data_IF_755378819734
#
_entry.id   IF_755378819734
#
_cell.length_a   1.000
_cell.length_b   1.000
_cell.length_c   1.000
_cell.angle_alpha   90.00
_cell.angle_beta   90.00
_cell.angle_gamma   90.00
#
_symmetry.space_group_name_H-M   'P 1'
#
loop_
_entity.id
_entity.type
_entity.pdbx_description
1 polymer ?
#
# COMPACT_ATOMS: atom_id res chain seq x y z
N UNK A 1 -1.88 -52.99 30.68
CA UNK A 1 -1.16 -52.91 29.57
C UNK A 1 -1.79 -51.31 28.56
N UNK A 2 -0.94 -50.70 28.98
CA UNK A 2 -1.30 -49.26 28.62
C UNK A 2 -1.24 -49.02 26.88
N UNK A 3 -1.70 -48.90 26.22
CA UNK A 3 -1.36 -48.89 24.39
C UNK A 3 -1.04 -47.63 24.85
N UNK A 4 0.29 -47.34 24.63
CA UNK A 4 1.16 -45.52 23.61
C UNK A 4 0.53 -45.85 22.47
N UNK A 5 -0.29 -45.02 22.10
CA UNK A 5 -0.37 -44.69 20.82
C UNK A 5 0.34 -43.89 20.29
N UNK A 6 1.56 -44.00 19.57
CA UNK A 6 2.26 -43.58 18.65
C UNK A 6 2.10 -42.28 17.50
N UNK A 7 1.43 -41.25 17.95
CA UNK A 7 1.01 -40.20 17.07
C UNK A 7 2.51 -39.69 16.66
N UNK A 8 2.47 -40.25 14.82
CA UNK A 8 3.41 -39.51 14.08
C UNK A 8 2.38 -38.35 13.13
N UNK A 9 3.46 -37.02 13.72
CA UNK A 9 3.28 -35.93 12.74
C UNK A 9 4.44 -36.32 11.24
N UNK A 10 3.58 -36.10 10.48
CA UNK A 10 4.55 -35.55 9.65
C UNK A 10 4.56 -34.24 9.43
N UNK A 11 4.99 -33.32 9.24
CA UNK A 11 5.36 -32.34 8.60
C UNK A 11 5.24 -32.20 6.85
N UNK A 12 4.46 -31.53 6.66
CA UNK A 12 4.17 -31.32 4.42
C UNK A 12 5.77 -30.40 3.90
N UNK A 13 5.84 -31.00 3.22
CA UNK A 13 6.74 -30.50 2.41
C UNK A 13 7.28 -28.74 2.48
N UNK A 14 7.70 -28.10 2.62
CA UNK A 14 8.60 -26.89 3.19
C UNK A 14 7.78 -26.06 1.51
N UNK A 15 6.97 -25.30 2.21
CA UNK A 15 6.15 -24.65 0.75
C UNK A 15 6.87 -23.02 1.27
N UNK A 16 7.22 -22.22 -0.15
CA UNK A 16 7.72 -20.77 0.05
C UNK A 16 6.18 -20.36 0.58
N UNK A 17 6.70 -19.09 1.65
CA UNK A 17 5.64 -18.51 2.72
C UNK A 17 5.18 -17.45 1.59
N UNK A 18 5.56 -16.99 0.39
CA UNK A 18 4.62 -16.11 -0.46
C UNK A 18 4.48 -17.46 -1.79
N UNK A 19 3.70 -18.34 -1.37
CA UNK A 19 2.89 -19.23 -2.64
C UNK A 19 2.05 -18.71 -3.25
N UNK A 20 2.03 -18.71 -4.81
CA UNK A 20 1.16 -17.94 -5.56
C UNK A 20 -0.61 -17.85 -4.88
N UNK A 21 -1.25 -18.75 -4.59
CA UNK A 21 -2.18 -19.01 -3.59
C UNK A 21 -2.54 -17.81 -2.25
N UNK A 22 -1.25 -17.76 -1.52
CA UNK A 22 -1.87 -17.11 -0.50
C UNK A 22 -1.23 -15.44 -0.30
N UNK A 23 -1.00 -14.87 -1.92
CA UNK A 23 -1.03 -14.48 -1.97
C UNK A 23 -2.65 -13.71 -3.05
N UNK A 24 -2.92 -14.15 -2.95
CA UNK A 24 -3.73 -14.29 -3.98
C UNK A 24 -5.92 -14.05 -2.29
N UNK A 25 -5.14 -14.47 -1.35
CA UNK A 25 -5.67 -14.27 -0.09
C UNK A 25 -5.57 -13.15 0.55
N UNK A 26 -3.77 -12.65 0.30
CA UNK A 26 -3.99 -11.20 0.81
C UNK A 26 -4.60 -10.17 0.00
N UNK A 27 -5.29 -10.03 -1.42
CA UNK A 27 -5.31 -9.06 -2.02
C UNK A 27 -6.97 -9.20 -1.67
N UNK A 28 -7.21 -10.67 -1.20
CA UNK A 28 -9.15 -10.15 -0.75
C UNK A 28 -9.15 -8.67 -0.32
N UNK A 29 -10.24 -8.29 -1.18
CA UNK A 29 -10.62 -6.88 -0.69
C UNK A 29 -11.88 -7.47 -0.44
N UNK A 30 -12.43 -6.41 0.51
CA UNK A 30 -13.98 -6.69 0.80
C UNK A 30 -14.74 -5.48 -0.65
N UNK A 31 -15.57 -6.45 -1.06
CA UNK A 31 -16.87 -5.18 -1.75
C UNK A 31 -18.07 -4.66 -0.83
N UNK A 32 -17.21 -3.19 -0.78
CA UNK A 32 -18.06 -2.68 0.02
C UNK A 32 -19.45 -1.81 -1.24
N UNK A 33 -20.44 -1.69 -1.46
CA UNK A 33 -21.33 -1.05 -2.15
C UNK A 33 -20.38 -1.09 -4.07
N UNK A 34 -19.91 -0.48 -4.20
CA UNK A 34 -19.18 -0.22 -5.31
C UNK A 34 -17.74 0.15 -5.30
N UNK A 35 -17.47 -0.26 -4.18
CA UNK A 35 -15.71 -0.06 -3.92
C UNK A 35 -15.11 -0.88 -3.13
N UNK A 36 -13.95 -1.27 -3.39
CA UNK A 36 -13.44 -1.98 -2.06
C UNK A 36 -12.70 -1.59 -1.02
N UNK A 37 -12.93 -2.21 0.06
CA UNK A 37 -12.38 -1.82 1.16
C UNK A 37 -10.96 -2.80 1.58
N UNK A 38 -10.06 -2.56 1.85
CA UNK A 38 -8.99 -3.22 2.28
C UNK A 38 -8.97 -3.69 3.71
N UNK A 39 -8.37 -5.22 3.74
CA UNK A 39 -8.85 -6.14 4.96
C UNK A 39 -7.88 -4.98 6.43
N UNK A 40 -7.18 -4.44 5.95
CA UNK A 40 -6.16 -3.35 6.99
C UNK A 40 -7.00 -2.52 7.49
N UNK A 41 -6.82 -1.46 8.19
CA UNK A 41 -7.69 -0.29 8.53
C UNK A 41 -6.25 0.77 8.12
N UNK A 42 -7.01 1.93 7.05
CA UNK A 42 -6.06 2.56 6.53
C UNK A 42 -5.51 3.86 8.03
N UNK A 43 -6.55 3.86 8.94
CA UNK A 43 -6.76 4.46 10.40
C UNK A 43 -6.01 4.03 11.18
N UNK A 44 -6.11 2.81 11.52
CA UNK A 44 -4.72 1.82 11.81
C UNK A 44 -3.43 1.97 11.78
N UNK A 45 -3.30 2.31 10.34
CA UNK A 45 -2.12 2.26 9.67
C UNK A 45 -1.18 3.96 9.38
N UNK A 46 -2.10 4.81 9.77
CA UNK A 46 -1.67 6.09 10.06
C UNK A 46 -1.70 6.08 11.37
N UNK A 47 -2.02 5.19 12.30
CA UNK A 47 -1.67 5.55 14.00
C UNK A 47 -0.68 4.66 14.16
N UNK A 48 -0.48 3.64 13.29
CA UNK A 48 1.15 2.81 14.00
C UNK A 48 2.00 3.84 13.36
N UNK A 49 1.75 4.21 12.25
CA UNK A 49 2.93 5.16 12.00
C UNK A 49 3.23 6.25 12.46
N UNK A 50 2.52 7.08 13.62
CA UNK A 50 2.84 8.13 14.60
C UNK A 50 3.28 7.65 15.65
N UNK A 51 3.19 5.70 16.38
CA UNK A 51 2.87 5.35 17.17
C UNK A 51 4.24 4.69 17.52
N UNK A 52 4.88 4.68 16.64
CA UNK A 52 6.23 3.87 16.52
C UNK A 52 7.28 4.84 15.78
N UNK A 53 8.29 5.27 16.57
CA UNK A 53 9.18 6.03 16.04
C UNK A 53 10.24 6.03 15.49
N UNK A 54 10.60 4.42 15.48
CA UNK A 54 11.57 3.75 14.72
C UNK A 54 10.95 3.53 12.99
N UNK A 55 9.53 3.58 13.08
CA UNK A 55 8.93 3.11 11.62
C UNK A 55 8.80 4.27 11.24
N UNK A 56 8.91 5.48 11.53
CA UNK A 56 8.38 6.78 11.40
C UNK A 56 10.34 7.32 10.39
N UNK A 57 11.24 6.89 11.12
CA UNK A 57 12.31 7.07 11.12
C UNK A 57 13.02 6.76 9.84
N UNK A 58 12.74 5.24 9.59
CA UNK A 58 13.25 4.47 8.74
C UNK A 58 12.64 4.93 7.20
N UNK A 59 11.00 5.35 7.57
CA UNK A 59 9.62 6.14 6.50
C UNK A 59 9.90 7.22 6.07
N UNK A 60 10.54 8.18 6.78
CA UNK A 60 11.34 9.58 6.28
C UNK A 60 12.63 9.02 5.77
N UNK A 61 13.17 8.27 6.10
CA UNK A 61 14.52 7.98 5.29
C UNK A 61 15.00 7.43 3.75
N UNK A 62 13.76 6.53 3.82
CA UNK A 62 13.02 6.31 2.27
C UNK A 62 12.48 7.35 1.60
N UNK A 63 11.73 8.25 2.30
CA UNK A 63 11.12 9.31 1.62
C UNK A 63 11.78 10.11 0.96
N UNK A 64 13.09 10.23 2.04
CA UNK A 64 13.80 10.93 1.40
C UNK A 64 15.05 10.79 0.19
N UNK A 65 15.45 10.08 0.36
CA UNK A 65 15.91 8.81 -0.81
C UNK A 65 14.89 9.10 -2.14
N UNK A 66 13.93 8.60 -2.11
CA UNK A 66 13.15 8.75 -3.43
C UNK A 66 12.82 10.07 -3.88
N UNK A 67 13.05 11.40 -2.83
CA UNK A 67 12.72 12.28 -3.70
C UNK A 67 14.02 13.03 -3.80
N UNK A 68 15.12 12.40 -3.74
CA UNK A 68 16.28 13.16 -4.05
C UNK A 68 16.61 12.74 -5.40
N UNK A 69 16.19 11.19 -5.68
CA UNK A 69 16.46 10.61 -6.88
C UNK A 69 15.19 11.48 -8.00
N UNK A 70 14.47 12.04 -7.51
CA UNK A 70 13.46 12.20 -8.28
C UNK A 70 13.33 13.57 -9.30
N UNK A 71 13.58 13.91 -10.36
CA UNK A 71 13.62 15.04 -11.53
C UNK A 71 12.23 16.17 -12.23
N UNK A 72 11.68 17.12 -10.88
CA UNK A 72 10.63 17.57 -11.27
C UNK A 72 10.61 17.81 -12.77
N UNK A 73 9.02 17.55 -13.07
CA UNK A 73 8.84 18.13 -14.53
C UNK A 73 7.72 19.34 -14.30
N UNK A 74 7.16 19.79 -15.31
CA UNK A 74 5.62 20.50 -15.65
C UNK A 74 4.96 19.94 -15.13
N UNK A 75 4.62 18.85 -14.91
CA UNK A 75 3.44 17.72 -14.89
C UNK A 75 3.45 17.60 -13.14
N UNK A 76 4.21 17.57 -12.75
CA UNK A 76 4.19 16.79 -11.40
C UNK A 76 5.57 17.18 -10.58
N UNK A 77 5.36 18.36 -9.52
CA UNK A 77 6.18 19.26 -8.76
C UNK A 77 6.85 17.77 -8.04
N UNK A 78 8.36 18.13 -7.39
CA UNK A 78 8.99 17.35 -6.17
C UNK A 78 7.39 17.41 -4.57
N UNK A 79 7.23 18.39 -4.78
CA UNK A 79 6.39 18.41 -3.37
C UNK A 79 4.97 16.97 -3.37
N UNK A 80 4.59 17.56 -5.10
CA UNK A 80 3.48 16.47 -4.94
C UNK A 80 3.71 15.09 -5.19
N UNK A 81 5.48 14.57 -5.55
CA UNK A 81 6.48 13.47 -5.62
C UNK A 81 6.52 13.04 -4.51
N UNK A 82 6.68 14.17 -3.47
CA UNK A 82 7.38 13.49 -1.94
C UNK A 82 5.67 13.13 -1.01
N UNK A 83 4.27 13.41 -1.26
CA UNK A 83 3.46 13.59 -0.86
C UNK A 83 3.15 11.64 -1.43
N UNK A 84 2.84 11.40 -2.80
CA UNK A 84 2.90 9.92 -2.85
C UNK A 84 3.60 8.99 -2.80
N UNK A 85 4.94 9.47 -2.29
CA UNK A 85 6.00 8.62 -1.99
C UNK A 85 5.67 8.29 -0.83
N UNK A 86 5.44 9.43 0.28
CA UNK A 86 5.16 9.12 1.72
C UNK A 86 3.80 8.19 1.66
N UNK A 87 2.19 8.80 1.25
CA UNK A 87 1.55 7.53 1.06
C UNK A 87 2.02 6.19 0.74
N UNK A 88 2.76 5.96 -0.61
CA UNK A 88 3.23 4.79 -0.92
C UNK A 88 3.70 3.70 0.61
N UNK A 89 4.32 4.81 0.96
CA UNK A 89 5.50 3.88 1.75
C UNK A 89 4.54 3.28 3.38
N UNK A 90 3.72 4.68 3.44
CA UNK A 90 2.95 4.12 4.53
C UNK A 90 1.60 3.46 4.40
N UNK A 91 0.75 3.45 3.36
CA UNK A 91 -0.36 2.48 3.09
C UNK A 91 0.01 1.80 1.91
N UNK A 92 1.35 1.69 1.13
CA UNK A 92 1.16 0.75 0.51
C UNK A 92 0.31 1.20 -1.04
N UNK A 93 -0.02 2.09 -1.39
CA UNK A 93 -0.78 2.52 -2.34
C UNK A 93 -0.58 4.39 -2.74
N UNK A 94 -0.32 4.68 -3.58
CA UNK A 94 -0.22 6.51 -4.07
C UNK A 94 -1.16 6.64 -5.13
N UNK A 95 -2.09 7.77 -5.25
CA UNK A 95 -3.29 7.87 -6.10
C UNK A 95 -2.75 9.29 -6.70
N UNK A 96 -2.51 9.56 -8.04
CA UNK A 96 -2.73 10.77 -8.75
C UNK A 96 -3.55 11.20 -9.63
N UNK A 97 -4.36 12.07 -9.34
CA UNK A 97 -5.19 12.71 -9.84
C UNK A 97 -4.79 13.54 -11.49
N UNK A 98 -5.12 13.66 -12.57
CA UNK A 98 -4.84 14.19 -13.89
C UNK A 98 -5.82 15.44 -14.05
N UNK A 99 -5.57 16.23 -13.84
CA UNK A 99 -6.29 18.14 -14.02
C UNK A 99 -5.53 18.73 -15.49
N UNK A 100 -6.80 18.46 -15.88
CA UNK A 100 -6.95 18.72 -17.85
C UNK A 100 -7.06 20.06 -17.59
N UNK A 101 -6.01 20.66 -18.56
CA UNK A 101 -6.48 22.34 -19.18
C UNK A 101 -8.01 22.22 -20.13
N UNK A 102 -8.53 23.28 -20.95
CA UNK A 102 -9.54 23.51 -21.16
C UNK A 102 -9.78 23.12 -22.53
N UNK A 103 -8.41 22.61 -22.95
CA UNK A 103 -8.19 22.03 -24.51
C UNK A 103 -7.96 20.49 -24.10
N UNK A 104 -8.35 19.75 -22.98
CA UNK A 104 -8.41 17.90 -22.56
C UNK A 104 -6.41 17.83 -22.47
N UNK A 105 -5.50 18.68 -22.52
CA UNK A 105 -4.35 18.43 -22.27
C UNK A 105 -4.03 18.42 -20.83
N UNK A 106 -2.98 17.63 -20.46
CA UNK A 106 -2.58 17.45 -19.33
C UNK A 106 -1.87 18.28 -18.41
N UNK A 107 -2.89 18.92 -17.58
CA UNK A 107 -1.50 20.69 -17.13
C UNK A 107 -0.99 20.26 -15.85
N UNK A 108 -1.62 19.62 -15.01
CA UNK A 108 -0.52 19.29 -14.03
C UNK A 108 -1.83 17.70 -12.91
N UNK A 109 -0.43 17.04 -12.47
CA UNK A 109 -0.90 16.20 -11.73
C UNK A 109 -1.05 15.62 -9.64
N UNK A 110 -2.25 16.17 -9.44
CA UNK A 110 -1.74 16.13 -7.91
C UNK A 110 -1.98 15.23 -7.23
N UNK A 111 -1.38 14.62 -6.03
CA UNK A 111 -1.59 13.64 -5.42
C UNK A 111 -2.93 13.48 -4.34
N UNK A 112 -3.17 12.29 -4.79
CA UNK A 112 -4.23 12.22 -3.55
C UNK A 112 -4.21 11.48 -2.08
N UNK A 113 -5.34 11.81 -1.09
CA UNK A 113 -4.64 11.15 0.07
C UNK A 113 -5.11 9.70 -0.13
N UNK A 114 -4.11 8.54 0.09
CA UNK A 114 -4.60 7.10 -0.02
C UNK A 114 -5.20 6.58 1.19
N UNK A 115 -4.94 7.10 2.49
CA UNK A 115 -6.39 7.12 3.49
C UNK A 115 -7.73 7.41 2.56
N UNK A 116 -8.12 8.04 1.99
CA UNK A 116 -9.25 8.64 1.91
C UNK A 116 -10.01 8.13 0.17
N UNK A 117 -9.07 7.46 -0.31
CA UNK A 117 -8.80 7.00 -1.75
C UNK A 117 -9.12 5.53 -2.07
N UNK A 118 -10.06 4.76 -2.77
CA UNK A 118 -10.46 3.34 -2.84
C UNK A 118 -10.61 3.42 -4.66
N UNK A 119 -10.73 1.75 -4.63
CA UNK A 119 -10.47 1.37 -6.07
C UNK A 119 -12.21 1.03 -6.35
N UNK A 120 -13.05 1.35 -7.51
CA UNK A 120 -14.18 1.00 -7.49
C UNK A 120 -14.39 -0.09 -8.52
N UNK A 121 -15.51 -0.67 -8.06
CA UNK A 121 -15.97 -2.47 -8.56
C UNK A 121 -15.61 -2.56 -10.67
N UNK A 122 -15.79 -1.33 -10.95
CA UNK A 122 -15.81 -0.93 -12.43
C UNK A 122 -14.57 -0.36 -12.78
N UNK A 123 -13.48 -0.21 -12.27
CA UNK A 123 -12.69 0.85 -12.93
C UNK A 123 -11.58 0.24 -13.42
#
# INVERSE_FOLDING_TARGET
MSDSKVQAFTFGDAEPVMNGRDLSQFYETWLCGNYYEPHISMNALAKSFKAMPYLSTAVFYKKNQLVSSFTPNKLISSSEFERIAFDYLVFGNGYLQRIDNRLNEPHHYDGLMAKYTRRMKNS
#
